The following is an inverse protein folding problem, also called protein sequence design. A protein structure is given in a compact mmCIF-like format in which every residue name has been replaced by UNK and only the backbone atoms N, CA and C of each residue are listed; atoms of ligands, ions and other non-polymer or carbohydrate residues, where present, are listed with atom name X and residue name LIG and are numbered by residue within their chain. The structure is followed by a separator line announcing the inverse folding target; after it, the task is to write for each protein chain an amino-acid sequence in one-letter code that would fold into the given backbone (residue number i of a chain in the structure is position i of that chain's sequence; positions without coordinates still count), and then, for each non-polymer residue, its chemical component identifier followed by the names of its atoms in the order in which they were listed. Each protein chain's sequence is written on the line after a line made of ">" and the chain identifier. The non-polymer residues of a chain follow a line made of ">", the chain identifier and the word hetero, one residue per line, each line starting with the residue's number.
data_IF_736489044359
#
_entry.id   IF_736489044359
#
_cell.length_a   1.000
_cell.length_b   1.000
_cell.length_c   1.000
_cell.angle_alpha   90.00
_cell.angle_beta   90.00
_cell.angle_gamma   90.00
#
_symmetry.space_group_name_H-M   'P 1'
#
loop_
_entity.id
_entity.type
_entity.pdbx_description
1 polymer ?
#
# COMPACT_ATOMS: atom_id res chain seq x y z
N UNK A 1 -37.17 20.12 1.64
CA UNK A 1 -37.36 18.97 1.27
C UNK A 1 -36.57 18.46 0.49
N UNK A 2 -35.27 17.63 0.67
CA UNK A 2 -34.37 17.08 -0.57
C UNK A 2 -34.92 15.84 -0.46
N UNK A 3 -35.37 16.02 -1.66
CA UNK A 3 -35.94 14.59 -2.15
C UNK A 3 -34.34 13.69 -2.52
N UNK A 4 -34.17 12.67 -1.40
CA UNK A 4 -32.41 11.95 -1.87
C UNK A 4 -33.08 10.93 -2.87
N UNK A 5 -32.72 11.28 -4.18
CA UNK A 5 -32.50 9.95 -5.40
C UNK A 5 -31.76 9.04 -4.43
N UNK A 6 -32.16 8.09 -4.14
CA UNK A 6 -30.83 7.13 -3.65
C UNK A 6 -30.75 6.31 -5.07
N UNK A 7 -29.16 6.37 -5.30
CA UNK A 7 -28.45 5.76 -6.50
C UNK A 7 -28.55 4.42 -5.98
N UNK A 8 -29.38 3.33 -6.60
CA UNK A 8 -29.83 1.92 -6.47
C UNK A 8 -28.52 1.55 -7.45
N UNK A 9 -27.61 1.05 -6.52
CA UNK A 9 -26.61 0.51 -7.24
C UNK A 9 -26.98 -0.76 -8.34
N UNK A 10 -26.64 -0.91 -9.59
CA UNK A 10 -27.25 -1.32 -10.62
C UNK A 10 -26.81 -2.89 -10.81
N UNK A 11 -27.76 -3.79 -11.02
CA UNK A 11 -27.80 -4.87 -10.73
C UNK A 11 -27.43 -5.65 -12.38
N UNK A 12 -26.64 -6.50 -12.68
CA UNK A 12 -26.15 -7.41 -13.67
C UNK A 12 -26.13 -8.65 -13.59
N UNK A 13 -26.92 -9.18 -14.43
CA UNK A 13 -27.91 -10.45 -14.57
C UNK A 13 -27.08 -11.24 -15.11
N UNK A 14 -26.36 -12.29 -15.08
CA UNK A 14 -25.63 -13.19 -16.33
C UNK A 14 -25.19 -12.60 -17.37
N UNK A 15 -24.38 -11.35 -16.99
CA UNK A 15 -23.65 -10.90 -18.06
C UNK A 15 -22.42 -11.29 -18.83
N UNK A 16 -22.85 -11.45 -20.57
CA UNK A 16 -21.82 -12.28 -21.13
C UNK A 16 -20.22 -11.86 -21.11
N UNK A 17 -19.47 -12.74 -21.02
CA UNK A 17 -18.23 -12.32 -20.88
C UNK A 17 -17.78 -10.94 -21.92
N UNK A 18 -18.18 -10.59 -22.63
CA UNK A 18 -17.73 -9.37 -24.03
C UNK A 18 -18.08 -8.40 -23.34
N UNK A 19 -18.99 -7.90 -21.92
CA UNK A 19 -19.93 -7.07 -21.26
C UNK A 19 -18.49 -6.72 -20.14
N UNK A 20 -17.99 -7.93 -19.75
CA UNK A 20 -16.99 -8.09 -18.79
C UNK A 20 -15.73 -6.70 -18.35
N UNK A 21 -14.87 -6.71 -19.30
CA UNK A 21 -14.59 -5.06 -19.58
C UNK A 21 -15.14 -3.73 -18.90
N UNK A 22 -16.49 -4.09 -19.35
CA UNK A 22 -17.16 -2.47 -18.90
C UNK A 22 -17.07 -2.78 -17.51
N UNK A 23 -17.54 -3.91 -17.24
CA UNK A 23 -18.27 -3.72 -15.67
C UNK A 23 -17.10 -3.31 -14.71
N UNK A 24 -15.49 -4.19 -15.14
CA UNK A 24 -14.74 -3.87 -13.99
C UNK A 24 -14.15 -3.21 -14.53
N UNK A 25 -14.37 -2.15 -15.31
CA UNK A 25 -13.40 -0.58 -15.36
C UNK A 25 -14.07 0.08 -14.36
N UNK A 26 -13.03 1.02 -13.79
CA UNK A 26 -12.37 1.93 -12.74
C UNK A 26 -12.60 3.42 -13.35
N UNK A 27 -13.66 4.23 -12.54
CA UNK A 27 -13.34 5.79 -12.84
C UNK A 27 -12.05 6.02 -13.32
N UNK A 28 -12.04 6.54 -14.64
CA UNK A 28 -10.74 7.40 -15.16
C UNK A 28 -10.59 8.50 -14.22
N UNK A 29 -9.39 9.04 -13.58
CA UNK A 29 -8.64 10.15 -13.41
C UNK A 29 -8.27 10.38 -14.27
N UNK A 30 -8.61 12.14 -14.43
CA UNK A 30 -7.39 12.86 -15.40
C UNK A 30 -6.20 13.29 -14.95
N UNK A 31 -5.42 12.65 -14.62
CA UNK A 31 -4.25 13.46 -13.76
C UNK A 31 -3.24 14.41 -14.96
N UNK A 32 -3.62 14.69 -15.99
CA UNK A 32 -3.50 15.72 -16.74
C UNK A 32 -3.40 17.10 -16.61
N UNK A 33 -4.23 17.86 -15.35
CA UNK A 33 -4.16 18.94 -15.19
C UNK A 33 -3.41 18.68 -13.58
N UNK A 34 -2.98 17.99 -12.91
CA UNK A 34 -2.05 18.22 -12.12
C UNK A 34 -0.56 18.14 -12.22
N UNK A 35 0.31 17.54 -13.51
CA UNK A 35 1.39 17.18 -13.43
C UNK A 35 2.09 18.24 -14.11
N UNK A 36 1.86 19.50 -14.08
CA UNK A 36 2.57 20.31 -14.27
C UNK A 36 3.13 20.66 -13.06
N UNK A 37 1.78 21.32 -11.83
CA UNK A 37 1.69 20.98 -10.22
C UNK A 37 2.57 20.56 -9.48
N UNK A 38 2.47 19.25 -10.25
CA UNK A 38 3.53 18.51 -8.84
C UNK A 38 5.05 18.33 -9.01
N UNK A 39 5.19 18.08 -10.81
CA UNK A 39 6.70 18.87 -11.04
C UNK A 39 7.03 19.61 -10.89
N UNK A 40 6.36 20.91 -10.84
CA UNK A 40 6.97 22.31 -9.87
C UNK A 40 7.21 22.16 -8.45
N UNK A 41 6.27 21.23 -7.66
CA UNK A 41 6.47 21.27 -6.64
C UNK A 41 7.67 20.18 -6.49
N UNK A 42 7.85 19.32 -6.92
CA UNK A 42 9.36 18.41 -6.60
C UNK A 42 10.60 19.23 -7.28
N UNK A 43 10.57 20.15 -8.26
CA UNK A 43 11.82 20.82 -8.45
C UNK A 43 11.80 22.12 -7.87
N UNK A 44 11.15 22.76 -6.87
CA UNK A 44 10.68 23.69 -5.81
C UNK A 44 11.41 23.45 -5.25
N UNK A 45 11.30 22.01 -4.73
CA UNK A 45 12.14 21.17 -2.72
C UNK A 45 13.16 21.24 -3.47
N UNK A 46 13.36 20.53 -4.62
CA UNK A 46 14.84 19.77 -4.93
C UNK A 46 15.81 20.99 -4.86
N UNK A 47 15.61 22.39 -5.14
CA UNK A 47 16.13 23.68 -5.60
C UNK A 47 16.72 24.32 -4.34
N UNK A 48 15.32 24.52 -3.54
CA UNK A 48 15.35 25.25 -2.25
C UNK A 48 15.21 24.99 -1.24
N UNK A 49 15.27 23.69 -0.66
CA UNK A 49 15.25 22.85 0.53
C UNK A 49 14.29 23.09 1.48
N UNK A 50 14.62 23.19 2.50
CA UNK A 50 13.56 23.82 3.93
C UNK A 50 12.63 24.49 3.82
N UNK A 51 13.61 26.05 2.96
CA UNK A 51 12.91 27.08 2.26
C UNK A 51 11.02 26.64 1.43
N UNK A 52 11.49 26.33 0.54
CA UNK A 52 10.45 25.59 -0.17
C UNK A 52 9.42 24.88 0.75
N UNK A 53 9.90 24.02 1.28
CA UNK A 53 8.74 23.25 2.28
C UNK A 53 7.97 23.97 3.25
N UNK A 54 8.43 25.30 3.83
CA UNK A 54 8.37 26.14 4.65
C UNK A 54 6.92 27.05 3.45
N UNK A 55 7.38 27.54 2.81
CA UNK A 55 6.21 28.13 1.69
C UNK A 55 5.11 27.63 1.13
N UNK A 56 5.60 26.06 0.74
CA UNK A 56 4.61 25.70 0.83
C UNK A 56 3.52 25.18 1.39
N UNK A 57 3.84 24.80 2.73
CA UNK A 57 3.07 24.14 3.99
C UNK A 57 1.92 26.01 4.16
N UNK A 58 2.86 26.97 4.15
CA UNK A 58 2.18 27.97 3.90
C UNK A 58 0.70 28.38 2.87
N UNK A 59 1.34 27.77 1.74
CA UNK A 59 0.46 27.91 0.48
C UNK A 59 -0.71 26.83 0.07
N UNK A 60 -0.45 25.89 0.74
CA UNK A 60 -1.47 24.43 0.52
C UNK A 60 -2.35 24.64 1.85
N UNK A 61 -1.67 24.17 3.09
CA UNK A 61 -1.77 23.67 4.31
C UNK A 61 -2.07 25.43 5.14
N UNK A 62 -1.93 26.46 4.40
CA UNK A 62 -2.36 27.51 5.58
C UNK A 62 -1.41 28.02 6.50
N UNK A 63 -0.66 26.86 6.51
CA UNK A 63 0.06 26.90 8.44
C UNK A 63 1.38 27.98 7.84
N UNK A 64 1.83 28.89 8.79
CA UNK A 64 3.01 29.65 8.85
C UNK A 64 4.07 29.17 9.68
N UNK A 65 5.30 27.98 9.57
CA UNK A 65 6.20 28.09 11.06
C UNK A 65 7.18 28.74 11.06
N UNK A 66 7.26 29.37 11.59
CA UNK A 66 8.38 30.31 12.73
C UNK A 66 9.67 29.55 12.34
N UNK A 67 9.95 28.78 11.80
CA UNK A 67 11.56 28.15 11.72
C UNK A 67 11.22 26.78 11.06
N UNK A 68 12.67 26.12 10.68
CA UNK A 68 12.49 24.96 10.03
C UNK A 68 12.62 23.59 10.70
N UNK A 69 13.11 24.39 12.15
CA UNK A 69 12.71 23.25 13.26
C UNK A 69 11.66 22.97 13.53
N UNK A 70 10.39 23.67 13.29
CA UNK A 70 9.55 23.84 13.88
C UNK A 70 8.68 22.55 12.88
N UNK A 71 8.99 22.40 11.59
CA UNK A 71 8.45 21.12 10.64
C UNK A 71 8.73 20.09 11.60
N UNK A 72 9.67 20.10 12.68
CA UNK A 72 10.02 18.50 12.92
C UNK A 72 9.02 18.58 14.39
N UNK A 73 8.23 17.51 14.50
CA UNK A 73 7.98 16.75 15.97
C UNK A 73 9.10 16.79 16.87
N UNK A 74 8.64 17.72 18.19
CA UNK A 74 10.28 17.59 19.19
C UNK A 74 9.80 16.27 20.28
N UNK A 75 10.54 15.79 20.64
CA UNK A 75 10.50 14.70 21.58
C UNK A 75 9.46 15.14 23.31
N UNK A 76 9.36 16.81 23.41
CA UNK A 76 7.98 17.62 24.52
C UNK A 76 7.19 16.67 23.54
N UNK A 77 6.77 17.08 22.12
CA UNK A 77 5.49 17.65 22.14
C UNK A 77 4.89 15.43 22.00
N UNK A 78 5.99 14.65 21.50
CA UNK A 78 5.88 13.35 21.71
C UNK A 78 5.01 12.70 23.07
N UNK A 79 5.93 13.26 23.95
CA UNK A 79 5.62 13.39 25.57
C UNK A 79 4.35 13.75 25.86
N UNK A 80 3.88 15.01 25.57
CA UNK A 80 2.89 15.22 25.59
C UNK A 80 1.97 14.64 24.74
N UNK A 81 1.86 14.78 23.78
CA UNK A 81 0.98 13.68 23.07
C UNK A 81 0.58 11.90 23.48
N UNK A 82 1.69 11.47 24.13
CA UNK A 82 1.32 10.32 25.22
C UNK A 82 0.76 10.30 25.87
N UNK A 83 0.36 11.42 26.70
CA UNK A 83 -0.15 11.33 28.28
C UNK A 83 -1.76 11.75 27.64
N UNK A 84 -1.96 12.03 26.51
CA UNK A 84 -3.38 12.79 25.67
C UNK A 84 -3.79 11.70 25.09
N UNK A 85 -3.42 11.02 25.10
CA UNK A 85 -4.54 9.91 23.87
C UNK A 85 -5.26 8.73 25.02
N UNK A 86 -6.43 7.96 24.97
CA UNK A 86 -7.08 7.42 25.97
C UNK A 86 -6.66 6.54 25.93
N UNK A 87 -6.96 5.43 27.30
CA UNK A 87 -6.55 4.33 27.71
C UNK A 87 -6.86 3.27 26.64
N UNK A 88 -7.74 3.48 26.57
CA UNK A 88 -8.65 2.39 25.98
C UNK A 88 -8.22 2.44 24.19
N UNK A 89 -7.88 3.28 23.42
CA UNK A 89 -7.39 3.76 22.46
C UNK A 89 -5.62 2.70 22.41
N UNK A 90 -5.29 3.13 23.08
CA UNK A 90 -3.51 2.47 23.60
C UNK A 90 -3.76 0.93 24.14
N UNK A 91 -4.81 0.78 24.33
CA UNK A 91 -4.64 -0.72 23.86
C UNK A 91 -5.40 -1.30 23.14
N UNK A 92 -5.95 -0.63 22.29
CA UNK A 92 -6.38 -0.59 21.01
C UNK A 92 -4.95 -1.43 19.82
N UNK A 93 -4.19 0.18 20.01
CA UNK A 93 -3.27 0.45 19.35
C UNK A 93 -2.06 -0.98 19.39
N UNK A 94 -1.84 -0.96 21.08
CA UNK A 94 -0.84 -2.04 21.27
C UNK A 94 -1.42 -3.29 20.78
N UNK A 95 -2.81 -3.76 21.15
CA UNK A 95 -3.31 -4.72 20.26
C UNK A 95 -2.83 -5.17 19.15
N UNK A 96 -2.92 -4.12 18.02
CA UNK A 96 -2.77 -4.25 16.75
C UNK A 96 -1.59 -4.18 16.02
N UNK A 97 -0.49 -3.32 17.16
CA UNK A 97 0.93 -3.74 16.94
C UNK A 97 1.49 -4.69 17.17
N UNK A 98 1.13 -5.52 18.06
CA UNK A 98 1.47 -6.96 18.62
C UNK A 98 1.14 -7.86 17.31
N UNK A 99 -0.17 -8.06 16.68
CA UNK A 99 -0.45 -8.77 16.01
C UNK A 99 0.54 -8.42 14.24
N UNK A 100 0.02 -7.58 13.94
CA UNK A 100 1.34 -6.97 12.40
C UNK A 100 2.61 -7.26 13.03
N UNK A 101 2.99 -7.28 14.23
CA UNK A 101 4.68 -7.72 14.54
C UNK A 101 4.54 -8.59 14.13
N UNK A 102 3.59 -9.41 14.93
CA UNK A 102 4.24 -11.17 14.96
C UNK A 102 3.62 -12.05 13.86
N UNK A 103 2.71 -10.94 12.44
CA UNK A 103 3.09 -11.65 11.46
C UNK A 103 4.14 -11.29 10.67
N UNK A 104 4.02 -9.87 10.25
CA UNK A 104 5.47 -9.73 9.39
C UNK A 104 6.94 -10.44 10.46
N UNK A 105 6.99 -10.65 11.86
CA UNK A 105 8.51 -11.14 12.05
C UNK A 105 8.30 -12.52 11.74
N UNK A 106 7.58 -13.12 11.27
CA UNK A 106 6.95 -14.69 10.62
C UNK A 106 7.79 -14.76 8.83
N UNK A 107 7.48 -13.74 8.35
CA UNK A 107 8.47 -12.96 7.07
C UNK A 107 9.80 -12.72 6.65
N UNK A 108 10.66 -12.95 7.83
CA UNK A 108 11.80 -12.77 7.85
C UNK A 108 12.69 -13.68 7.09
N UNK A 109 13.43 -13.33 5.84
CA UNK A 109 13.92 -14.14 5.13
C UNK A 109 14.99 -14.83 5.41
N UNK A 110 14.90 -16.42 5.37
CA UNK A 110 16.53 -17.08 5.33
C UNK A 110 17.32 -16.70 4.54
N UNK A 111 19.04 -16.37 4.67
CA UNK A 111 19.85 -16.56 3.64
C UNK A 111 20.18 -17.70 3.10
N UNK A 112 19.77 -17.88 1.94
CA UNK A 112 19.89 -18.69 1.08
C UNK A 112 20.96 -19.19 0.98
N UNK A 113 21.95 -20.09 0.77
CA UNK A 113 22.96 -20.86 0.63
C UNK A 113 22.86 -21.96 -0.75
N UNK A 114 23.83 -21.85 -1.75
CA UNK A 114 23.64 -22.91 -2.64
C UNK A 114 25.30 -23.23 -3.34
N UNK A 115 25.95 -24.30 -3.08
CA UNK A 115 26.43 -24.61 -3.88
C UNK A 115 26.25 -25.40 -5.51
N UNK A 116 26.48 -24.69 -6.33
CA UNK A 116 25.97 -24.55 -7.65
C UNK A 116 27.03 -25.74 -8.40
N UNK A 117 28.16 -25.91 -8.36
CA UNK A 117 29.12 -26.56 -8.81
C UNK A 117 30.53 -26.32 -7.90
N UNK A 118 31.00 -27.95 -7.39
CA UNK A 118 32.11 -28.26 -6.36
C UNK A 118 33.31 -27.04 -6.46
N UNK A 119 33.25 -26.38 -5.27
CA UNK A 119 33.83 -24.71 -5.14
C UNK A 119 33.61 -23.75 -5.45
N UNK A 120 31.99 -23.75 -6.10
CA UNK A 120 31.44 -22.56 -6.45
C UNK A 120 30.07 -22.34 -5.52
N UNK A 121 30.22 -21.47 -4.18
CA UNK A 121 29.40 -21.39 -3.61
C UNK A 121 28.63 -19.42 -4.07
N UNK A 122 27.16 -20.28 -4.12
CA UNK A 122 26.02 -18.68 -4.33
C UNK A 122 25.42 -18.37 -3.50
N UNK A 123 25.00 -16.85 -2.60
CA UNK A 123 24.32 -16.70 -1.54
C UNK A 123 23.49 -15.72 -2.33
N UNK A 124 22.24 -16.11 -1.74
CA UNK A 124 21.48 -14.55 -1.77
C UNK A 124 20.91 -14.35 0.38
N UNK A 125 21.23 -13.40 0.76
CA UNK A 125 21.35 -12.02 2.22
C UNK A 125 20.52 -11.42 1.71
N UNK A 126 19.30 -11.36 2.19
CA UNK A 126 18.49 -9.85 2.68
C UNK A 126 19.23 -8.91 3.66
N UNK A 127 18.78 -7.68 3.17
CA UNK A 127 19.42 -6.43 3.99
C UNK A 127 18.47 -5.65 3.61
N UNK A 128 18.52 -4.72 5.06
CA UNK A 128 17.08 -4.01 5.01
C UNK A 128 17.25 -2.83 4.40
N UNK A 129 17.05 -2.20 3.63
CA UNK A 129 16.93 -0.65 3.47
C UNK A 129 17.50 0.57 4.58
N UNK A 130 18.51 1.32 4.27
CA UNK A 130 19.03 2.21 5.06
C UNK A 130 17.92 3.34 5.51
N UNK A 131 17.22 3.69 4.78
CA UNK A 131 16.69 4.87 5.29
C UNK A 131 15.44 4.86 4.54
N UNK A 132 13.92 4.51 4.89
CA UNK A 132 12.72 4.87 4.69
C UNK A 132 11.77 5.66 5.18
N UNK A 133 10.77 6.49 4.22
CA UNK A 133 10.22 7.47 3.98
C UNK A 133 8.55 7.26 3.91
N UNK A 134 8.04 7.04 4.93
CA UNK A 134 6.50 7.02 5.76
C UNK A 134 5.87 8.03 5.38
N UNK A 135 5.07 7.99 4.32
CA UNK A 135 3.86 9.26 4.32
C UNK A 135 2.14 9.11 4.92
N UNK A 136 2.18 9.71 6.00
CA UNK A 136 0.79 9.03 6.53
C UNK A 136 -0.16 10.46 6.42
N UNK A 137 -1.57 10.32 5.91
CA UNK A 137 -2.17 11.51 5.63
C UNK A 137 -2.93 11.40 6.79
N UNK A 138 -3.25 12.72 7.01
CA UNK A 138 -3.65 13.30 8.05
C UNK A 138 -4.74 14.08 7.91
N UNK A 139 -5.80 14.55 6.48
CA UNK A 139 -6.38 15.07 6.27
C UNK A 139 -7.97 14.64 6.98
N UNK A 140 -9.06 14.37 5.60
CA UNK A 140 -10.56 14.00 6.40
C UNK A 140 -10.42 12.60 7.65
N UNK A 141 -9.36 12.15 7.58
CA UNK A 141 -8.94 11.16 8.45
C UNK A 141 -7.77 11.11 8.83
N UNK A 142 -7.63 11.10 10.23
CA UNK A 142 -6.23 10.48 10.98
C UNK A 142 -5.89 9.13 10.49
N UNK A 143 -5.14 8.80 9.38
CA UNK A 143 -5.15 7.25 9.45
C UNK A 143 -4.21 6.49 10.08
N UNK A 144 -4.24 6.92 11.87
CA UNK A 144 -2.69 6.24 12.69
C UNK A 144 -3.11 4.90 12.29
N UNK A 145 -3.73 4.18 11.84
CA UNK A 145 -3.44 2.63 11.76
C UNK A 145 -2.30 2.67 10.16
N UNK A 146 -2.69 2.86 9.35
CA UNK A 146 -1.43 3.34 8.42
C UNK A 146 -0.12 3.86 9.32
N UNK A 147 -0.07 4.44 10.04
CA UNK A 147 1.48 4.14 11.39
C UNK A 147 2.16 2.76 11.15
N UNK A 148 1.39 1.90 11.94
CA UNK A 148 1.70 0.38 12.32
C UNK A 148 1.70 -0.52 11.35
N UNK A 149 0.78 -0.13 10.10
CA UNK A 149 0.91 -1.26 8.73
C UNK A 149 2.19 -0.93 7.79
N UNK A 150 3.15 0.71 8.23
CA UNK A 150 4.31 0.75 7.39
C UNK A 150 5.27 0.79 8.34
N UNK A 151 5.39 1.80 9.23
CA UNK A 151 6.40 1.54 10.65
C UNK A 151 6.51 0.42 11.52
N UNK A 152 5.63 -0.60 11.74
CA UNK A 152 6.01 -2.02 12.34
C UNK A 152 6.93 -2.87 11.24
N UNK A 153 6.49 -3.09 10.23
CA UNK A 153 7.33 -3.89 8.93
C UNK A 153 9.29 -3.29 8.93
N UNK A 154 8.88 -1.69 9.04
CA UNK A 154 10.14 -1.09 8.69
C UNK A 154 11.20 -1.78 10.16
N UNK A 155 10.55 -1.66 11.20
CA UNK A 155 11.16 -1.47 11.97
C UNK A 155 11.70 -3.19 12.35
N UNK A 156 10.87 -4.21 11.86
CA UNK A 156 11.17 -5.46 12.27
C UNK A 156 12.31 -6.13 11.48
N UNK A 157 11.85 -5.63 9.79
CA UNK A 157 13.14 -5.70 8.81
C UNK A 157 14.19 -5.03 9.08
N UNK A 158 14.27 -3.84 10.57
CA UNK A 158 15.80 -3.13 10.49
C UNK A 158 16.40 -2.09 9.85
N UNK A 159 15.20 -1.76 9.41
CA UNK A 159 15.53 -0.44 9.02
C UNK A 159 16.17 0.63 9.99
N UNK A 160 17.52 1.24 9.93
CA UNK A 160 18.02 1.88 10.84
C UNK A 160 17.83 3.59 10.90
N UNK A 161 16.61 3.77 9.77
CA UNK A 161 16.42 4.78 9.93
C UNK A 161 15.16 5.02 9.24
N UNK A 162 13.63 5.23 10.24
CA UNK A 162 12.54 5.58 9.99
C UNK A 162 12.10 7.34 9.43
N UNK A 163 12.02 7.74 8.43
CA UNK A 163 11.37 9.29 8.28
C UNK A 163 10.11 9.01 8.29
N UNK A 164 8.80 9.63 8.97
CA UNK A 164 7.29 9.58 8.94
C UNK A 164 7.03 11.52 8.52
N UNK A 165 6.15 11.70 7.30
CA UNK A 165 5.74 12.55 7.12
C UNK A 165 4.32 12.98 7.14
N UNK A 166 3.41 14.02 7.79
CA UNK A 166 2.09 13.94 7.70
C UNK A 166 1.87 15.37 7.91
N UNK A 167 0.77 15.71 7.07
CA UNK A 167 0.07 17.32 6.97
C UNK A 167 0.04 17.70 8.51
N UNK A 168 0.29 19.02 8.67
CA UNK A 168 0.01 19.36 10.04
C UNK A 168 -1.79 19.97 9.83
N UNK A 169 -2.51 19.83 11.43
CA UNK A 169 -3.51 20.35 11.46
C UNK A 169 -3.59 22.15 11.30
N UNK A 170 -4.64 22.69 11.39
CA UNK A 170 -4.65 23.60 11.79
C UNK A 170 -4.15 24.90 12.79
N UNK A 171 -3.71 24.32 13.51
CA UNK A 171 -2.94 25.05 14.76
C UNK A 171 -1.36 24.56 14.36
N UNK A 172 -0.80 23.35 13.07
CA UNK A 172 0.50 23.82 13.19
C UNK A 172 1.04 22.44 13.62
N UNK A 173 0.23 21.14 14.12
CA UNK A 173 0.35 20.37 15.02
C UNK A 173 0.19 19.08 14.08
N UNK A 174 0.92 18.22 14.70
CA UNK A 174 0.78 16.84 13.81
C UNK A 174 -0.30 15.87 14.92
N UNK A 175 -1.52 15.08 14.03
CA UNK A 175 -2.39 14.57 14.78
C UNK A 175 -1.68 13.81 16.07
N UNK A 176 -2.09 13.92 17.28
CA UNK A 176 -1.93 13.26 18.72
C UNK A 176 -1.83 11.72 18.19
N UNK A 177 -2.60 11.20 17.18
CA UNK A 177 -3.21 9.76 17.30
C UNK A 177 -1.80 8.92 16.70
N UNK A 178 -1.36 9.36 15.42
CA UNK A 178 -0.42 9.32 14.67
C UNK A 178 0.66 9.66 15.15
N UNK A 179 1.12 10.81 16.11
CA UNK A 179 2.37 10.63 16.95
C UNK A 179 2.42 9.88 17.88
N UNK A 180 1.40 9.32 18.33
CA UNK A 180 1.65 8.27 19.25
C UNK A 180 1.96 6.81 18.86
N UNK A 181 0.92 6.89 17.69
CA UNK A 181 1.21 5.59 17.19
C UNK A 181 2.65 5.54 16.40
N UNK A 182 3.11 6.64 15.99
CA UNK A 182 4.72 6.55 15.65
C UNK A 182 6.02 6.00 16.87
N UNK A 183 5.67 6.67 17.77
CA UNK A 183 6.18 6.02 19.02
C UNK A 183 6.30 5.01 19.69
N UNK A 184 4.95 4.44 19.55
CA UNK A 184 4.93 2.95 19.56
C UNK A 184 5.68 2.25 19.16
N UNK A 185 6.04 2.41 17.56
CA UNK A 185 7.10 1.87 16.87
C UNK A 185 8.15 1.90 16.19
N UNK A 186 8.69 3.06 17.55
CA UNK A 186 10.10 3.64 17.93
C UNK A 186 10.40 4.55 16.91
N UNK A 187 9.31 5.22 15.86
CA UNK A 187 10.09 6.29 15.16
C UNK A 187 9.99 7.59 16.09
N UNK A 188 11.30 8.41 15.56
CA UNK A 188 11.14 9.80 16.67
C UNK A 188 11.66 10.51 15.34
N UNK A 189 11.92 10.12 14.03
CA UNK A 189 11.72 11.50 12.91
C UNK A 189 10.32 11.78 12.26
N UNK A 190 9.86 12.32 13.05
CA UNK A 190 8.27 12.74 12.60
C UNK A 190 8.44 14.48 12.21
N UNK A 191 7.42 14.44 11.09
CA UNK A 191 7.50 15.60 10.36
C UNK A 191 6.36 16.23 9.80
N UNK A 192 5.40 17.41 10.19
CA UNK A 192 5.14 18.63 10.02
C UNK A 192 4.98 18.89 8.74
N UNK A 193 4.77 17.82 7.22
CA UNK A 193 4.95 17.97 6.16
C UNK A 193 3.98 17.07 5.39
N UNK A 194 3.08 17.94 4.58
CA UNK A 194 1.76 17.71 3.70
C UNK A 194 1.92 17.44 2.57
N UNK A 195 1.60 16.91 1.75
CA UNK A 195 1.01 16.92 0.19
C UNK A 195 2.54 15.82 -0.49
N UNK A 196 2.62 16.69 -1.75
CA UNK A 196 3.66 16.49 -2.72
C UNK A 196 4.90 16.74 -2.33
N UNK A 197 4.63 18.05 -1.63
CA UNK A 197 5.82 18.57 -1.22
C UNK A 197 6.49 17.25 0.29
N UNK A 198 5.92 16.79 0.51
CA UNK A 198 6.48 15.67 1.86
C UNK A 198 6.81 14.75 0.63
N UNK A 199 6.59 14.55 -0.20
CA UNK A 199 6.89 12.99 -0.98
C UNK A 199 8.62 13.76 -1.67
N UNK A 200 8.24 15.28 -2.36
CA UNK A 200 9.55 15.98 -2.69
C UNK A 200 10.72 15.88 -1.37
N UNK A 201 10.44 16.46 -0.19
CA UNK A 201 11.59 16.63 0.40
C UNK A 201 12.14 14.93 1.01
N UNK A 202 11.14 13.76 1.07
CA UNK A 202 11.86 12.79 1.43
C UNK A 202 12.80 12.35 0.47
N UNK A 203 12.28 12.77 -1.15
CA UNK A 203 12.86 12.08 -2.20
C UNK A 203 13.79 13.03 -2.00
N UNK A 204 14.11 14.10 -1.95
CA UNK A 204 16.03 14.70 -2.54
C UNK A 204 16.52 15.16 -1.08
N UNK A 205 15.68 15.01 0.22
CA UNK A 205 16.58 15.51 1.06
C UNK A 205 16.15 17.53 1.28
N UNK A 206 16.33 17.38 3.00
CA UNK A 206 16.51 19.02 2.57
C UNK A 206 17.46 19.71 4.26
N UNK A 207 17.91 20.55 4.80
CA UNK A 207 18.72 20.90 5.12
C UNK A 207 18.15 20.37 6.72
N UNK A 208 17.10 19.73 6.93
CA UNK A 208 16.59 19.27 7.63
C UNK A 208 16.15 17.77 8.32
N UNK A 209 15.65 17.57 7.20
CA UNK A 209 15.51 16.09 6.41
C UNK A 209 16.15 14.89 5.75
N UNK A 210 16.43 14.28 5.76
CA UNK A 210 17.54 13.62 5.54
C UNK A 210 16.94 12.77 4.22
N UNK A 211 17.68 12.70 2.95
CA UNK A 211 17.13 11.78 1.91
C UNK A 211 16.87 10.41 2.10
N UNK A 212 15.54 9.66 1.43
CA UNK A 212 15.09 8.43 2.10
C UNK A 212 15.43 7.92 0.78
N UNK A 213 15.82 5.78 0.86
CA UNK A 213 16.30 5.24 -0.19
C UNK A 213 14.97 4.58 -0.74
N UNK A 214 13.29 4.93 -0.25
CA UNK A 214 12.24 4.31 -0.83
C UNK A 214 10.96 5.06 0.42
N UNK A 215 10.07 5.34 -0.43
CA UNK A 215 8.79 6.14 -0.28
C UNK A 215 7.67 5.26 -0.06
N UNK A 216 7.13 5.32 1.00
CA UNK A 216 6.00 4.70 1.68
C UNK A 216 4.66 5.56 2.01
N UNK A 217 3.56 4.69 1.67
CA UNK A 217 2.47 5.14 2.01
C UNK A 217 1.16 5.61 1.13
N UNK A 218 -0.19 5.42 1.50
CA UNK A 218 -1.02 5.75 0.60
C UNK A 218 -1.45 7.55 0.50
N UNK A 219 -2.09 7.73 -0.63
CA UNK A 219 -2.11 9.83 -0.55
C UNK A 219 -3.22 9.85 -1.12
N UNK A 220 -3.68 11.45 -1.55
CA UNK A 220 -4.28 12.07 -2.18
C UNK A 220 -3.41 11.81 -3.85
N UNK A 221 -4.36 12.24 -4.73
CA UNK A 221 -3.66 12.57 -6.38
C UNK A 221 -2.37 12.81 -6.03
N UNK A 222 -2.33 14.44 -5.83
CA UNK A 222 -0.82 14.72 -5.77
C UNK A 222 0.17 14.19 -5.12
N UNK A 223 0.19 13.46 -3.98
CA UNK A 223 0.70 12.59 -2.89
C UNK A 223 1.18 11.66 -4.00
N UNK A 224 0.40 10.91 -4.83
CA UNK A 224 0.53 9.39 -5.59
C UNK A 224 1.43 9.97 -6.79
N UNK A 225 1.09 11.17 -7.50
CA UNK A 225 1.29 11.54 -8.86
C UNK A 225 2.92 12.13 -8.38
N UNK A 226 3.44 12.84 -7.28
CA UNK A 226 4.90 12.86 -6.96
C UNK A 226 5.43 11.61 -6.82
N UNK A 227 4.40 10.46 -5.83
CA UNK A 227 5.51 8.97 -5.75
C UNK A 227 5.94 8.86 -7.20
N UNK A 228 4.74 7.94 -8.40
CA UNK A 228 5.32 7.86 -9.26
C UNK A 228 5.95 8.70 -10.15
N UNK A 229 6.19 10.08 -10.07
CA UNK A 229 7.20 10.89 -10.58
C UNK A 229 8.59 10.52 -10.54
N UNK A 230 8.70 10.28 -9.23
CA UNK A 230 10.03 10.48 -8.32
C UNK A 230 10.61 8.79 -8.54
N UNK A 231 9.72 8.14 -8.31
CA UNK A 231 9.85 6.61 -8.70
C UNK A 231 10.26 5.69 -10.22
N UNK A 232 10.31 6.80 -11.06
CA UNK A 232 10.50 6.51 -12.53
C UNK A 232 12.10 6.76 -12.30
N UNK A 233 12.55 7.66 -11.36
CA UNK A 233 14.00 8.07 -11.74
C UNK A 233 15.18 8.63 -10.61
N UNK A 234 14.38 8.64 -9.55
CA UNK A 234 14.86 9.30 -7.67
C UNK A 234 15.12 8.47 -6.96
N UNK A 235 13.85 7.82 -6.41
CA UNK A 235 13.77 7.05 -5.50
C UNK A 235 12.59 6.00 -5.52
N UNK A 236 12.40 4.70 -4.90
CA UNK A 236 11.77 4.17 -5.15
C UNK A 236 10.91 4.30 -4.53
N UNK A 237 9.41 3.84 -4.85
CA UNK A 237 8.37 3.34 -4.13
C UNK A 237 7.79 2.35 -4.11
N UNK A 238 6.40 2.26 -2.67
CA UNK A 238 5.95 1.25 -2.21
C UNK A 238 5.17 -0.17 -4.24
N UNK A 239 4.08 1.32 -4.12
CA UNK A 239 3.68 0.22 -5.79
C UNK A 239 2.86 1.35 -5.47
N UNK A 240 2.19 1.50 -7.19
CA UNK A 240 1.20 2.29 -7.70
C UNK A 240 0.04 1.83 -6.94
N UNK A 241 -0.75 3.42 -6.75
CA UNK A 241 -2.23 3.06 -5.68
C UNK A 241 -3.14 4.49 -6.61
N UNK A 242 -4.51 3.45 -6.71
CA UNK A 242 -5.35 4.70 -6.82
C UNK A 242 -6.48 4.55 -5.94
N UNK A 243 -7.92 4.68 -6.03
CA UNK A 243 -8.63 4.70 -5.22
C UNK A 243 -9.00 3.51 -4.38
N UNK A 244 -9.32 3.61 -3.31
CA UNK A 244 -9.89 1.94 -2.57
C UNK A 244 -11.27 1.33 -3.21
N UNK A 245 -10.42 -0.23 -3.59
CA UNK A 245 -11.78 -1.12 -3.71
C UNK A 245 -11.88 -2.39 -2.92
N UNK A 246 -13.08 -2.66 -3.43
CA UNK A 246 -13.38 -3.98 -2.86
C UNK A 246 -14.47 -5.02 -3.67
N UNK A 247 -13.99 -6.35 -3.73
CA UNK A 247 -14.93 -7.23 -3.96
C UNK A 247 -15.62 -8.04 -3.14
N UNK A 248 -16.69 -8.53 -2.73
CA UNK A 248 -17.22 -9.38 -2.59
C UNK A 248 -18.03 -10.47 -3.16
N UNK A 249 -17.30 -11.98 -2.92
CA UNK A 249 -18.03 -13.14 -3.66
C UNK A 249 -19.06 -13.72 -2.36
N UNK A 250 -20.44 -13.65 -2.79
CA UNK A 250 -21.56 -14.20 -1.98
C UNK A 250 -22.57 -15.25 -2.90
N UNK A 251 -22.83 -16.23 -1.77
CA UNK A 251 -23.80 -17.48 -2.50
C UNK A 251 -24.30 -17.26 -1.36
N UNK A 252 -25.70 -18.62 -1.52
CA UNK A 252 -26.99 -18.62 -0.36
C UNK A 252 -26.48 -18.79 1.07
N UNK A 253 -25.10 -18.98 1.59
CA UNK A 253 -24.84 -18.76 2.65
C UNK A 253 -24.27 -17.73 3.40
N UNK A 254 -24.16 -16.99 2.40
CA UNK A 254 -23.71 -14.91 3.07
C UNK A 254 -25.06 -14.74 3.60
N UNK A 255 -24.47 -13.88 5.01
CA UNK A 255 -25.42 -12.96 5.28
C UNK A 255 -25.70 -11.70 5.08
N UNK A 256 -26.53 -11.24 4.11
CA UNK A 256 -26.99 -10.13 3.25
C UNK A 256 -26.61 -8.99 4.10
N UNK A 257 -26.36 -8.95 5.62
CA UNK A 257 -26.06 -7.56 6.44
C UNK A 257 -24.44 -7.47 6.68
N UNK A 258 -23.69 -8.37 6.48
CA UNK A 258 -21.88 -8.55 6.33
C UNK A 258 -22.36 -8.03 5.07
N UNK A 259 -22.34 -8.87 4.24
CA UNK A 259 -22.14 -8.34 2.71
C UNK A 259 -22.76 -6.82 2.70
N UNK A 260 -22.98 -6.16 2.86
CA UNK A 260 -23.43 -4.60 2.92
C UNK A 260 -22.54 -4.09 3.52
N UNK A 261 -22.28 -4.85 4.75
CA UNK A 261 -21.32 -3.99 5.94
C UNK A 261 -19.78 -3.41 5.30
N UNK A 262 -19.19 -4.82 4.72
CA UNK A 262 -17.96 -5.02 4.18
C UNK A 262 -18.31 -4.15 2.29
N UNK A 263 -18.97 -4.25 1.54
CA UNK A 263 -19.30 -3.21 0.60
C UNK A 263 -19.19 -1.83 1.02
N UNK A 264 -19.86 -1.54 1.94
CA UNK A 264 -19.75 -0.03 2.58
C UNK A 264 -18.51 0.38 3.31
N UNK A 265 -17.78 -0.26 3.57
CA UNK A 265 -16.64 -0.54 4.37
C UNK A 265 -15.39 0.53 3.59
N UNK A 266 -15.38 0.08 2.28
CA UNK A 266 -14.66 0.83 1.44
C UNK A 266 -15.76 2.09 0.22
N UNK A 267 -16.46 1.84 0.36
CA UNK A 267 -17.08 3.18 0.00
C UNK A 267 -17.04 4.20 0.88
N UNK A 268 -16.76 4.00 1.87
CA UNK A 268 -16.58 5.31 3.27
C UNK A 268 -15.12 6.38 3.13
N UNK A 269 -13.80 5.68 1.95
CA UNK A 269 -13.49 6.08 2.45
C UNK A 269 -13.26 7.08 1.05
N UNK A 270 -13.47 7.35 -0.09
CA UNK A 270 -13.36 8.45 -1.23
C UNK A 270 -14.50 8.24 -2.18
N UNK A 271 -14.81 9.42 -2.68
CA UNK A 271 -15.99 9.22 -3.71
C UNK A 271 -16.03 8.46 -4.73
N UNK A 272 -14.67 8.41 -4.92
CA UNK A 272 -13.82 7.45 -6.33
C UNK A 272 -13.82 6.53 -5.89
N UNK A 273 -14.20 5.35 -5.18
CA UNK A 273 -14.17 4.35 -4.05
C UNK A 273 -15.67 3.34 -5.04
N UNK A 274 -14.67 1.84 -4.86
CA UNK A 274 -15.15 1.24 -5.75
C UNK A 274 -15.60 -0.19 -5.50
N UNK A 275 -17.07 -0.19 -4.98
CA UNK A 275 -17.72 -1.82 -4.40
C UNK A 275 -18.18 -3.04 -5.55
N UNK A 276 -17.60 -3.92 -5.54
CA UNK A 276 -18.22 -4.82 -6.20
C UNK A 276 -19.04 -6.10 -5.42
N UNK A 277 -20.17 -6.58 -5.77
CA UNK A 277 -20.36 -7.51 -5.20
C UNK A 277 -20.48 -8.82 -6.53
N UNK A 278 -20.41 -9.72 -6.76
CA UNK A 278 -20.22 -11.05 -7.14
C UNK A 278 -21.07 -12.39 -6.92
N UNK A 279 -22.40 -12.16 -7.38
CA UNK A 279 -22.90 -13.39 -6.48
C UNK A 279 -23.95 -14.46 -7.09
N UNK A 280 -24.43 -15.55 -6.21
CA UNK A 280 -24.92 -16.48 -7.60
C UNK A 280 -26.42 -16.55 -7.71
N UNK A 281 -27.46 -15.64 -7.22
CA UNK A 281 -28.82 -15.19 -7.57
C UNK A 281 -28.65 -13.69 -7.36
N UNK A 282 -29.94 -13.56 -8.61
CA UNK A 282 -30.14 -12.17 -7.91
C UNK A 282 -31.20 -11.91 -6.81
N UNK A 283 -31.62 -13.23 -5.87
CA UNK A 283 -31.87 -12.90 -4.52
C UNK A 283 -31.44 -12.17 -3.68
N UNK A 284 -29.84 -12.37 -3.52
CA UNK A 284 -28.93 -12.28 -2.48
C UNK A 284 -28.65 -10.76 -3.28
N UNK A 285 -28.64 -10.64 -4.75
CA UNK A 285 -27.97 -9.21 -4.44
C UNK A 285 -29.15 -7.96 -4.14
N UNK A 286 -30.66 -8.35 -4.22
CA UNK A 286 -31.14 -7.60 -4.03
C UNK A 286 -31.61 -7.36 -2.36
N UNK A 287 -31.29 -8.50 -1.61
CA UNK A 287 -31.38 -8.45 0.25
C UNK A 287 -29.95 -7.96 0.09
N UNK A 288 -28.73 -7.77 -0.71
CA UNK A 288 -27.72 -6.54 -0.34
C UNK A 288 -28.10 -5.23 -0.43
N UNK A 289 -28.74 -5.21 -1.53
CA UNK A 289 -29.48 -3.60 -2.26
C UNK A 289 -29.93 -3.23 -1.23
N UNK A 290 -31.02 -4.10 -0.26
CA UNK A 290 -31.70 -3.68 1.11
C UNK A 290 -30.90 -3.49 2.32
N UNK A 291 -30.48 -4.05 2.28
CA UNK A 291 -29.31 -3.69 3.38
C UNK A 291 -28.32 -2.26 3.52
N UNK A 292 -27.51 -2.52 1.70
CA UNK A 292 -27.22 -1.15 1.89
C UNK A 292 -27.73 0.45 2.05
N UNK A 293 -29.19 0.02 1.86
CA UNK A 293 -29.76 1.13 2.15
C UNK A 293 -29.97 1.64 3.57
N UNK A 294 -30.24 0.31 3.85
CA UNK A 294 -30.33 0.59 5.77
C UNK A 294 -29.24 1.17 6.24
N UNK A 295 -28.22 0.45 6.19
CA UNK A 295 -27.30 0.57 6.64
C UNK A 295 -26.59 2.15 6.20
N UNK A 296 -26.32 2.55 5.27
CA UNK A 296 -26.08 3.82 4.80
C UNK A 296 -27.23 5.34 5.49
N UNK A 297 -28.15 4.69 6.00
CA UNK A 297 -29.03 5.44 6.38
C UNK A 297 -28.73 6.48 8.10
N UNK A 298 -27.45 4.98 8.33
CA UNK A 298 -27.33 5.06 9.75
C UNK A 298 -25.65 5.69 9.81
N UNK A 299 -24.92 5.55 8.35
CA UNK A 299 -23.93 6.35 8.41
C UNK A 299 -23.30 7.52 8.60
N UNK A 300 -22.30 8.03 9.12
CA UNK A 300 -22.03 9.66 9.30
C UNK A 300 -21.57 9.97 7.99
N UNK A 301 -20.99 9.31 6.78
CA UNK A 301 -20.61 9.43 5.56
C UNK A 301 -21.05 9.36 4.25
N UNK A 302 -22.69 9.51 4.67
CA UNK A 302 -23.74 9.04 3.63
C UNK A 302 -23.62 9.48 2.42
N UNK A 303 -23.07 11.02 2.13
CA UNK A 303 -22.63 11.65 0.91
C UNK A 303 -21.32 11.73 0.40
N UNK A 304 -20.48 10.71 0.67
CA UNK A 304 -19.83 10.33 0.35
C UNK A 304 -19.51 8.72 -0.18
N UNK A 305 -20.43 8.08 1.01
CA UNK A 305 -20.77 6.89 0.48
C UNK A 305 -21.79 7.01 -0.80
N UNK A 306 -22.86 7.61 -1.01
CA UNK A 306 -23.64 7.48 -2.07
C UNK A 306 -23.04 8.18 -3.42
N UNK A 307 -21.54 8.85 -3.50
CA UNK A 307 -21.01 9.03 -4.55
C UNK A 307 -20.17 7.66 -5.20
N UNK A 308 -19.82 7.14 -3.82
CA UNK A 308 -18.76 5.72 -4.01
C UNK A 308 -19.56 4.66 -4.77
N UNK A 309 -20.93 4.75 -4.64
CA UNK A 309 -21.93 3.72 -4.58
C UNK A 309 -22.47 4.01 -6.38
N UNK A 310 -22.29 5.42 -7.04
CA UNK A 310 -22.56 5.21 -8.57
C UNK A 310 -21.30 4.71 -9.24
N UNK A 311 -20.42 4.21 -8.58
CA UNK A 311 -19.41 3.53 -9.41
C UNK A 311 -19.06 2.29 -8.88
N UNK A 312 -20.17 1.77 -7.96
CA UNK A 312 -20.42 0.14 -7.53
C UNK A 312 -21.30 -0.10 -8.01
N UNK A 313 -21.09 -1.95 -8.80
CA UNK A 313 -21.76 -2.82 -9.13
C UNK A 313 -22.35 -3.96 -8.66
N UNK A 314 -23.66 -4.85 -8.96
CA UNK A 314 -23.71 -5.61 -8.11
C UNK A 314 -23.50 -6.44 -9.78
N UNK A 315 -23.05 -7.74 -9.53
CA UNK A 315 -22.80 -8.58 -10.74
C UNK A 315 -23.10 -10.37 -10.31
N UNK A 316 -24.43 -10.95 -11.15
CA UNK A 316 -25.23 -12.27 -10.79
C UNK A 316 -24.45 -12.93 -11.69
N UNK A 317 -23.46 -14.22 -10.72
CA UNK A 317 -23.03 -15.10 -11.86
C UNK A 317 -23.47 -16.57 -11.57
N UNK A 318 -23.87 -17.40 -12.02
CA UNK A 318 -24.01 -18.64 -11.88
C UNK A 318 -23.33 -19.55 -11.83
N UNK A 319 -22.36 -19.30 -12.44
CA UNK A 319 -21.27 -20.58 -12.85
C UNK A 319 -20.22 -20.07 -11.54
N UNK A 320 -19.42 -20.87 -11.09
CA UNK A 320 -18.38 -20.62 -9.52
C UNK A 320 -16.84 -20.01 -10.84
N UNK A 321 -16.75 -20.91 -11.80
CA UNK A 321 -15.56 -20.64 -13.01
C UNK A 321 -15.87 -19.18 -13.12
N UNK A 322 -16.84 -18.98 -13.85
CA UNK A 322 -17.00 -17.47 -14.11
C UNK A 322 -16.75 -16.18 -13.01
N UNK A 323 -17.42 -16.69 -11.76
CA UNK A 323 -16.93 -15.81 -10.86
C UNK A 323 -15.23 -15.57 -10.42
N UNK A 324 -14.74 -17.02 -9.93
CA UNK A 324 -13.40 -16.59 -9.98
C UNK A 324 -12.78 -16.04 -11.54
N UNK A 325 -12.89 -16.46 -12.70
CA UNK A 325 -13.11 -15.68 -13.14
C UNK A 325 -12.71 -14.02 -13.32
N UNK A 326 -14.24 -13.61 -13.19
CA UNK A 326 -14.43 -12.27 -12.96
C UNK A 326 -13.80 -11.64 -11.96
N UNK A 327 -13.32 -12.33 -10.76
CA UNK A 327 -12.79 -11.36 -9.82
C UNK A 327 -11.01 -11.54 -10.31
N UNK A 328 -10.72 -12.83 -11.00
CA UNK A 328 -9.30 -12.50 -11.34
C UNK A 328 -8.69 -11.55 -12.31
N UNK A 329 -9.65 -11.32 -13.37
CA UNK A 329 -10.44 -9.88 -14.65
C UNK A 329 -10.86 -8.95 -13.59
N UNK A 330 -10.84 -8.85 -12.73
CA UNK A 330 -10.91 -7.31 -12.32
C UNK A 330 -9.60 -7.58 -10.86
N UNK A 331 -9.14 -8.12 -10.37
CA UNK A 331 -7.52 -7.81 -9.46
C UNK A 331 -8.17 -6.84 -8.39
N UNK A 332 -9.09 -7.40 -7.47
CA UNK A 332 -9.32 -6.26 -6.36
C UNK A 332 -8.47 -6.22 -5.39
N UNK A 333 -8.35 -4.98 -4.91
CA UNK A 333 -7.14 -4.54 -3.51
C UNK A 333 -7.96 -5.28 -2.70
N UNK A 334 -8.88 -5.70 -2.50
CA UNK A 334 -9.73 -6.66 -1.40
C UNK A 334 -10.75 -7.42 -1.96
N UNK A 335 -10.42 -8.89 -1.59
CA UNK A 335 -11.72 -9.25 -1.63
C UNK A 335 -11.90 -10.39 -0.51
N UNK A 336 -13.12 -10.19 -0.50
CA UNK A 336 -14.34 -11.03 0.48
C UNK A 336 -14.68 -12.47 -0.04
N UNK A 337 -14.51 -13.51 0.72
CA UNK A 337 -15.53 -14.59 0.09
C UNK A 337 -16.07 -15.06 1.24
N UNK A 338 -17.39 -14.70 1.09
CA UNK A 338 -18.79 -15.26 1.68
C UNK A 338 -19.30 -16.52 1.05
N UNK A 339 -18.89 -17.07 0.76
CA UNK A 339 -19.58 -18.13 -0.01
C UNK A 339 -19.12 -20.22 0.88
N UNK A 340 -19.70 -21.03 0.55
CA UNK A 340 -19.90 -21.91 0.72
C UNK A 340 -18.42 -22.41 0.54
N UNK A 341 -17.68 -23.41 1.17
CA UNK A 341 -16.22 -23.61 1.00
C UNK A 341 -15.66 -22.60 0.53
N UNK A 342 -15.43 -21.50 1.06
CA UNK A 342 -14.63 -20.20 0.55
C UNK A 342 -13.12 -20.61 0.02
N UNK A 343 -12.22 -21.61 0.76
CA UNK A 343 -11.08 -21.80 0.56
C UNK A 343 -11.21 -22.40 -1.16
N UNK A 344 -11.71 -23.47 -1.63
CA UNK A 344 -11.81 -23.80 -2.96
C UNK A 344 -11.33 -22.39 -3.91
N UNK A 345 -12.65 -21.62 -3.69
CA UNK A 345 -12.42 -20.55 -4.44
C UNK A 345 -11.28 -19.41 -4.45
N UNK A 346 -10.57 -19.42 -2.93
CA UNK A 346 -9.47 -18.52 -2.56
C UNK A 346 -8.35 -18.97 -3.49
N UNK A 347 -8.07 -20.28 -3.08
CA UNK A 347 -6.92 -21.29 -4.35
C UNK A 347 -7.20 -21.05 -5.08
N UNK A 348 -7.95 -20.92 -6.01
CA UNK A 348 -8.27 -19.92 -7.83
C UNK A 348 -8.05 -19.05 -7.44
N UNK A 349 -7.89 -17.94 -6.90
CA UNK A 349 -7.95 -16.37 -7.11
C UNK A 349 -6.44 -15.83 -6.49
N UNK A 350 -5.79 -15.70 -8.41
CA UNK A 350 -4.64 -15.40 -8.66
C UNK A 350 -4.20 -14.16 -8.60
N UNK A 351 -4.74 -13.02 -8.40
CA UNK A 351 -4.80 -11.79 -8.76
C UNK A 351 -5.63 -11.24 -7.66
N UNK A 352 -5.40 -10.81 -6.12
CA UNK A 352 -6.02 -9.79 -5.28
C UNK A 352 -4.95 -8.84 -4.68
N UNK A 353 -4.99 -8.05 -3.93
CA UNK A 353 -4.29 -7.75 -2.79
C UNK A 353 -4.15 -8.32 -1.59
N UNK A 354 -5.41 -8.80 -0.93
CA UNK A 354 -5.39 -9.58 0.67
C UNK A 354 -7.12 -9.86 -0.08
N UNK A 355 -6.95 -11.28 0.61
CA UNK A 355 -8.12 -12.06 0.78
C UNK A 355 -8.75 -12.48 1.93
N UNK A 356 -9.82 -12.23 2.40
CA UNK A 356 -10.91 -12.49 3.41
C UNK A 356 -11.87 -13.79 3.53
N UNK A 357 -11.51 -14.59 4.33
CA UNK A 357 -12.11 -16.07 4.17
C UNK A 357 -13.43 -15.95 4.96
N UNK A 358 -14.47 -16.42 4.04
CA UNK A 358 -15.66 -16.72 5.50
C UNK A 358 -16.78 -15.48 5.58
N UNK A 359 -17.82 -15.81 6.26
CA UNK A 359 -18.77 -14.71 6.56
C UNK A 359 -18.08 -13.99 8.11
N UNK A 360 -17.21 -14.50 8.85
CA UNK A 360 -16.62 -13.71 9.74
C UNK A 360 -15.02 -12.72 9.43
N UNK A 361 -14.78 -12.78 8.92
CA UNK A 361 -13.50 -12.37 7.68
C UNK A 361 -13.93 -11.01 7.35
N UNK A 362 -14.14 -9.80 8.24
CA UNK A 362 -14.81 -8.48 7.50
C UNK A 362 -12.98 -7.93 6.98
N UNK A 363 -13.58 -7.44 5.81
CA UNK A 363 -11.88 -5.95 5.52
C UNK A 363 -11.52 -5.38 6.96
N UNK A 364 -12.36 -4.78 7.48
CA UNK A 364 -11.58 -3.75 8.81
C UNK A 364 -11.11 -4.56 9.68
N UNK A 365 -11.39 -5.86 10.00
CA UNK A 365 -10.16 -6.77 10.85
C UNK A 365 -8.55 -6.68 9.80
N UNK A 366 -8.49 -6.86 8.20
CA UNK A 366 -6.99 -6.99 7.93
C UNK A 366 -6.77 -5.27 8.14
N UNK A 367 -7.77 -4.09 8.16
CA UNK A 367 -7.36 -2.58 7.90
C UNK A 367 -6.49 -2.07 9.40
N UNK A 368 -7.30 -2.78 10.63
CA UNK A 368 -7.06 -2.55 11.44
C UNK A 368 -5.84 -3.48 12.64
N UNK A 369 -6.70 -4.47 12.79
CA UNK A 369 -5.85 -5.46 13.63
C UNK A 369 -5.83 -7.11 13.57
N UNK A 370 -6.12 -7.61 12.24
CA UNK A 370 -6.02 -8.92 12.51
C UNK A 370 -4.35 -9.71 11.94
N UNK A 371 -3.30 -8.39 11.83
CA UNK A 371 -1.81 -8.62 11.80
C UNK A 371 -1.33 -8.34 10.22
N UNK A 372 -2.27 -8.62 9.30
CA UNK A 372 -1.98 -8.21 7.57
C UNK A 372 -1.87 -6.82 7.38
N UNK A 373 -1.16 -6.58 6.18
CA UNK A 373 -1.11 -5.32 5.96
C UNK A 373 -2.29 -4.48 5.15
N UNK A 374 -2.76 -3.52 5.39
CA UNK A 374 -3.63 -2.70 4.10
C UNK A 374 -3.32 -2.37 3.58
N UNK A 375 -1.99 -1.67 2.78
CA UNK A 375 -1.06 -1.20 2.01
C UNK A 375 -1.42 -2.03 0.71
N UNK A 376 -2.06 -1.94 0.23
CA UNK A 376 -2.57 -2.84 -1.12
C UNK A 376 -2.57 -2.10 -2.59
N UNK A 377 -2.48 -2.87 -3.30
CA UNK A 377 -2.33 -2.87 -4.93
C UNK A 377 -4.07 -2.39 -4.97
N UNK A 378 -4.06 -1.24 -5.85
CA UNK A 378 -5.45 -0.71 -6.10
C UNK A 378 -5.06 -0.70 -7.77
N UNK A 379 -6.34 -0.74 -8.46
CA UNK A 379 -6.42 -0.51 -10.11
C UNK A 379 -5.87 -0.98 -11.13
N UNK A 380 -6.20 -2.83 -10.22
CA UNK A 380 -5.27 -3.79 -11.21
C UNK A 380 -4.26 -4.20 -10.88
N UNK A 381 -3.42 -3.34 -10.05
CA UNK A 381 -2.16 -3.88 -9.82
C UNK A 381 -1.56 -5.29 -9.16
N UNK A 382 -2.98 -5.89 -8.43
CA UNK A 382 -2.57 -6.92 -7.67
C UNK A 382 -2.29 -7.95 -8.69
N UNK A 383 -2.23 -7.73 -9.88
CA UNK A 383 -1.80 -8.73 -11.08
C UNK A 383 -0.34 -9.19 -11.30
N UNK A 384 0.36 -8.05 -10.61
CA UNK A 384 1.86 -7.77 -10.78
C UNK A 384 2.49 -7.30 -9.36
N UNK A 385 1.66 -6.55 -8.99
CA UNK A 385 2.18 -6.25 -7.54
C UNK A 385 1.81 -6.59 -6.32
N UNK A 386 2.66 -7.10 -4.95
CA UNK A 386 1.95 -7.54 -3.72
C UNK A 386 1.55 -6.37 -2.86
N UNK A 387 0.70 -6.80 -2.28
CA UNK A 387 0.33 -5.61 -0.76
C UNK A 387 1.57 -5.64 -0.08
N UNK A 388 1.53 -5.14 0.90
CA UNK A 388 3.05 -4.41 1.34
C UNK A 388 3.37 -5.63 2.67
N UNK A 389 4.73 -5.89 3.08
CA UNK A 389 5.23 -7.06 3.27
C UNK A 389 5.89 -6.97 3.28
N UNK A 390 7.05 -7.69 4.80
CA UNK A 390 8.36 -7.42 4.87
C UNK A 390 9.40 -7.03 3.83
N UNK A 391 9.33 -7.51 3.16
CA UNK A 391 10.59 -8.08 1.42
C UNK A 391 10.40 -6.46 1.57
N UNK A 392 9.37 -5.41 1.35
CA UNK A 392 9.17 -4.59 0.66
C UNK A 392 10.72 -3.35 1.08
N UNK A 393 10.54 -3.83 2.28
CA UNK A 393 11.74 -2.95 3.55
C UNK A 393 13.13 -3.33 3.31
N UNK A 394 13.67 -4.48 2.76
CA UNK A 394 14.55 -5.39 2.41
C UNK A 394 14.83 -5.28 0.78
N UNK A 395 16.13 -5.45 0.40
CA UNK A 395 16.71 -5.92 -0.52
C UNK A 395 17.63 -7.28 -0.52
N UNK A 396 17.81 -7.95 -1.71
CA UNK A 396 18.32 -9.07 -1.86
C UNK A 396 19.68 -8.88 -2.70
N UNK A 397 20.32 -9.17 -2.07
CA UNK A 397 21.86 -9.41 -2.40
C UNK A 397 22.57 -10.88 -2.75
N UNK A 398 22.98 -10.77 -3.89
CA UNK A 398 23.83 -12.09 -4.14
C UNK A 398 25.20 -11.85 -3.72
N UNK A 399 25.72 -13.14 -3.36
CA UNK A 399 27.13 -13.23 -3.29
C UNK A 399 27.54 -14.45 -3.59
N UNK A 400 28.79 -14.11 -4.39
CA UNK A 400 29.44 -15.52 -5.18
C UNK A 400 30.89 -15.67 -4.61
N UNK A 401 31.04 -16.53 -4.07
CA UNK A 401 32.42 -17.36 -3.38
C UNK A 401 33.01 -18.55 -4.21
N UNK A 402 33.82 -18.37 -5.06
CA UNK A 402 34.67 -19.59 -6.12
C UNK A 402 36.13 -19.28 -5.60
N UNK A 403 36.22 -20.65 -5.30
CA UNK A 403 37.75 -21.55 -5.04
C UNK A 403 38.66 -21.59 -6.31
N UNK A 404 39.65 -21.37 -6.69
CA UNK A 404 40.39 -21.87 -7.90
C UNK A 404 40.64 -23.15 -8.51
N UNK A 405 39.32 -24.02 -7.96
CA UNK A 405 39.35 -25.58 -8.11
C UNK A 405 37.68 -25.29 -8.74
N UNK A 406 37.15 -24.65 -8.52
CA UNK A 406 35.44 -24.28 -8.41
C UNK A 406 35.48 -23.11 -10.05
N UNK A 407 36.92 -22.16 -9.93
CA UNK A 407 37.18 -21.81 -11.04
C UNK A 407 37.71 -22.53 -12.16
N UNK A 408 38.45 -23.06 -11.97
CA UNK A 408 38.95 -24.65 -13.18
C UNK A 408 37.79 -24.69 -13.72
N UNK A 409 37.03 -25.23 -13.04
CA UNK A 409 35.83 -26.69 -13.23
C UNK A 409 34.72 -25.62 -14.46
N UNK A 410 34.45 -24.10 -13.64
CA UNK A 410 34.07 -23.17 -14.58
C UNK A 410 34.46 -22.79 -16.00
N UNK A 411 35.75 -22.10 -15.73
CA UNK A 411 37.06 -21.61 -16.86
C UNK A 411 36.60 -21.61 -18.17
N UNK A 412 36.14 -22.84 -18.49
CA UNK A 412 36.17 -23.06 -20.20
C UNK A 412 34.45 -22.62 -20.34
N UNK A 413 33.77 -23.11 -19.64
CA UNK A 413 32.21 -22.26 -20.14
C UNK A 413 32.37 -20.79 -19.77
N UNK A 414 32.88 -20.51 -19.20
CA UNK A 414 32.31 -18.89 -18.99
C UNK A 414 33.63 -18.18 -20.16
N UNK A 415 34.42 -18.95 -20.46
CA UNK A 415 35.24 -18.12 -21.51
C UNK A 415 34.70 -18.59 -23.05
N UNK A 416 34.37 -19.32 -22.92
CA UNK A 416 33.09 -19.51 -24.36
C UNK A 416 31.85 -19.39 -25.08
N UNK A 417 31.28 -18.98 -23.80
CA UNK A 417 30.19 -18.17 -22.91
C UNK A 417 30.48 -16.46 -23.41
N UNK A 418 31.72 -15.85 -22.78
CA UNK A 418 32.05 -14.29 -23.27
C UNK A 418 32.53 -14.27 -24.84
N UNK A 419 33.57 -15.12 -25.10
CA UNK A 419 33.83 -14.39 -26.58
C UNK A 419 32.53 -15.12 -27.67
N UNK A 420 31.49 -16.02 -27.34
CA UNK A 420 30.60 -15.56 -28.04
C UNK A 420 29.80 -14.36 -27.86
N UNK A 421 29.55 -14.17 -27.12
CA UNK A 421 28.90 -12.87 -26.94
C UNK A 421 29.80 -11.33 -27.54
N UNK A 422 31.16 -11.44 -27.35
CA UNK A 422 31.87 -10.52 -27.79
C UNK A 422 33.04 -9.58 -26.95
N UNK A 423 32.70 -10.45 -25.63
CA UNK A 423 33.64 -9.82 -24.47
C UNK A 423 34.65 -10.19 -24.30
N UNK A 424 35.55 -9.96 -24.79
CA UNK A 424 37.25 -10.68 -24.29
C UNK A 424 37.65 -10.17 -22.78
N UNK A 425 37.18 -9.13 -22.40
CA UNK A 425 37.46 -8.74 -21.22
C UNK A 425 37.25 -9.90 -20.09
N UNK A 426 35.88 -10.25 -20.61
CA UNK A 426 35.06 -10.91 -19.22
C UNK A 426 35.91 -12.97 -19.61
N UNK A 427 36.34 -12.89 -20.79
CA UNK A 427 37.44 -14.09 -20.85
C UNK A 427 38.46 -13.89 -20.50
N UNK A 428 39.35 -13.45 -20.72
CA UNK A 428 40.48 -12.71 -20.08
C UNK A 428 40.66 -12.70 -18.75
N UNK A 429 39.28 -12.18 -18.14
CA UNK A 429 39.41 -12.49 -16.42
C UNK A 429 39.42 -13.64 -15.60
N UNK A 430 38.83 -14.22 -16.29
CA UNK A 430 39.08 -15.93 -16.13
C UNK A 430 40.61 -16.24 -16.32
N UNK A 431 40.76 -16.24 -17.19
CA UNK A 431 42.07 -16.64 -18.16
C UNK A 431 43.38 -16.19 -17.07
N UNK A 432 43.48 -15.22 -16.96
CA UNK A 432 44.53 -14.66 -16.18
C UNK A 432 44.13 -15.38 -14.22
N UNK A 433 43.53 -15.58 -14.06
CA UNK A 433 43.18 -16.13 -12.73
C UNK A 433 43.93 -17.75 -12.55
N UNK A 434 43.70 -18.04 -14.02
CA UNK A 434 43.95 -19.60 -14.35
C UNK A 434 45.33 -20.03 -14.37
N UNK A 435 46.04 -18.86 -14.83
CA UNK A 435 47.68 -18.88 -14.96
C UNK A 435 48.34 -18.44 -14.20
N UNK A 436 47.61 -18.32 -13.03
CA UNK A 436 48.72 -18.02 -11.47
C UNK A 436 48.23 -19.54 -10.68
#
# INVERSE_FOLDING_TARGET
>A
MVTSTSSVTPIYNNPPRIEWPKLISRAAESDSDIDASVRATLEYVRTQGDKAVLDLESRYDNIVFTSVEALKVSDKEIAEVTASVSPELKAAIAQAYSNIRKFHSAQMPQTVKVETSPGVVCYQKAVPLRRVGLYIPGGRAPLFSTVLMLAVPASVAGCPEIVLCTPPDKDGKANPVIVYAASVCGVRNIFKIGGAQAVAAMTYGTETLAKCDKIFGPGNRYVMKAKQMVGLSVAAIDMPAGPSEVMVLADGTADPEFVAADFLSQSEHGPDSQSILVCTSEAIAKSVVDAVARQTARLSRGSIIAKALDHSRMVVLTSREDIIDFANEYAPEHIIISMRDPWSVADKVVAAGSIFIGNYSPESAGDYASGTNHTLPTSGWARSFSGLNLDAFMRKMTIQEISREGLSGLGDTIRTMALAEGLDAHAAAVEVRLEK
#
